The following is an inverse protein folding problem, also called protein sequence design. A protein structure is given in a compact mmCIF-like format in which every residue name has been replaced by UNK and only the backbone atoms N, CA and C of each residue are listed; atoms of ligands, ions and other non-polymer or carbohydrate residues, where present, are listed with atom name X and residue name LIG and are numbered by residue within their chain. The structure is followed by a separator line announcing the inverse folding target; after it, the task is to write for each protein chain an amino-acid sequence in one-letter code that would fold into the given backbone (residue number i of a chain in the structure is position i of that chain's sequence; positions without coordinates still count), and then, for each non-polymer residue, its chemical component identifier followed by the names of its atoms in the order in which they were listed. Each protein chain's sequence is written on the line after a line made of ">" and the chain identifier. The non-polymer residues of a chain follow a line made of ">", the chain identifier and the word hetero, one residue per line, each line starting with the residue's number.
data_IF_559723282020
#
_entry.id   IF_559723282020
#
_cell.length_a   1.000
_cell.length_b   1.000
_cell.length_c   1.000
_cell.angle_alpha   90.00
_cell.angle_beta   90.00
_cell.angle_gamma   90.00
#
_symmetry.space_group_name_H-M   'P 1'
#
loop_
_entity.id
_entity.type
_entity.pdbx_description
1 polymer ?
#
# COMPACT_ATOMS: atom_id res chain seq x y z
N UNK A 1 4.22 -23.50 -5.08
CA UNK A 1 4.29 -21.84 -4.85
C UNK A 1 5.04 -20.94 -4.19
N UNK A 2 6.04 -20.04 -5.21
CA UNK A 2 6.82 -19.41 -5.13
C UNK A 2 6.30 -18.25 -4.23
N UNK A 3 7.41 -17.25 -3.45
CA UNK A 3 7.22 -16.60 -2.41
C UNK A 3 6.55 -15.01 -2.45
N UNK A 4 6.73 -14.89 -3.87
CA UNK A 4 5.88 -13.95 -4.74
C UNK A 4 4.48 -14.17 -4.51
N UNK A 5 3.93 -15.13 -5.33
CA UNK A 5 2.29 -15.30 -5.15
C UNK A 5 1.72 -14.71 -3.82
N UNK A 6 2.50 -14.86 -2.56
CA UNK A 6 2.32 -14.27 -1.04
C UNK A 6 2.23 -13.04 -0.97
N UNK A 7 3.25 -12.49 -1.81
CA UNK A 7 3.16 -11.07 -1.96
C UNK A 7 2.54 -9.97 -2.70
N UNK A 8 2.41 -10.44 -3.83
CA UNK A 8 1.55 -9.95 -4.99
C UNK A 8 -0.24 -10.46 -3.79
N UNK A 9 -0.78 -11.31 -3.24
CA UNK A 9 -1.86 -11.48 -2.47
C UNK A 9 -2.56 -10.31 -1.76
N UNK A 10 -0.80 -10.16 -0.67
CA UNK A 10 -0.98 -9.27 0.83
C UNK A 10 -0.36 -7.71 0.44
N UNK A 11 0.39 -7.72 -0.21
CA UNK A 11 1.08 -6.47 -0.94
C UNK A 11 0.15 -5.05 -0.71
N UNK A 12 -0.46 -5.26 -2.04
CA UNK A 12 -1.01 -4.12 -2.00
C UNK A 12 -2.45 -3.71 -0.67
N UNK A 13 -2.92 -4.73 0.26
CA UNK A 13 -3.27 -4.55 1.49
C UNK A 13 -2.68 -3.85 2.29
N UNK A 14 -1.28 -4.61 2.61
CA UNK A 14 -0.49 -4.09 3.36
C UNK A 14 -0.09 -2.60 3.66
N UNK A 15 0.28 -2.17 2.30
CA UNK A 15 1.07 -0.72 2.03
C UNK A 15 -0.38 0.05 1.94
N UNK A 16 -1.70 -0.28 1.50
CA UNK A 16 -2.60 0.73 2.10
C UNK A 16 -3.12 0.73 3.48
N UNK A 17 -2.49 -0.42 4.34
CA UNK A 17 -2.85 0.31 5.51
C UNK A 17 -1.56 0.64 6.40
N UNK A 18 -0.56 0.75 6.21
CA UNK A 18 0.61 0.85 6.91
C UNK A 18 0.51 2.49 6.53
N UNK A 19 0.00 2.84 4.81
CA UNK A 19 -0.45 4.18 4.49
C UNK A 19 -1.21 4.83 4.87
N UNK A 20 -2.23 4.50 5.79
CA UNK A 20 -3.27 4.65 5.88
C UNK A 20 -2.81 5.51 7.80
N UNK A 21 -2.02 4.74 8.45
CA UNK A 21 -1.37 4.35 9.56
C UNK A 21 -0.56 5.88 9.52
N UNK A 22 0.27 5.84 8.26
CA UNK A 22 1.29 7.18 8.70
C UNK A 22 0.67 8.47 8.18
N UNK A 23 -0.62 8.36 7.80
CA UNK A 23 -1.55 9.69 7.21
C UNK A 23 -1.95 10.01 8.37
N UNK A 24 -2.36 9.19 9.58
CA UNK A 24 -3.44 9.36 10.25
C UNK A 24 -2.79 9.85 11.75
N UNK A 25 -1.63 9.68 11.88
CA UNK A 25 -0.89 10.07 13.01
C UNK A 25 0.29 10.98 12.23
N UNK A 26 -0.02 12.23 12.66
CA UNK A 26 0.97 13.39 11.80
C UNK A 26 2.10 13.93 12.39
N UNK A 27 3.08 13.25 11.65
CA UNK A 27 4.24 14.40 11.45
C UNK A 27 4.63 14.58 10.05
N UNK A 28 4.34 16.04 9.25
CA UNK A 28 4.63 16.19 7.76
C UNK A 28 5.31 15.64 6.85
N UNK A 29 6.55 14.86 7.18
CA UNK A 29 6.81 14.23 6.42
C UNK A 29 6.08 12.53 6.12
N UNK A 30 5.92 11.86 7.61
CA UNK A 30 4.86 10.76 7.48
C UNK A 30 3.95 10.67 7.28
N UNK A 31 2.57 11.98 7.08
CA UNK A 31 1.86 11.74 6.32
C UNK A 31 2.34 11.96 4.60
N UNK A 32 2.58 12.82 4.18
CA UNK A 32 3.24 13.10 2.84
C UNK A 32 3.96 11.23 1.85
N UNK A 33 4.83 10.69 3.02
CA UNK A 33 4.73 9.14 2.79
C UNK A 33 3.63 8.59 3.20
N UNK A 34 2.39 8.61 3.75
CA UNK A 34 1.84 8.00 4.59
C UNK A 34 0.76 8.35 2.71
N UNK A 35 0.58 9.42 2.59
CA UNK A 35 -0.66 9.50 1.32
C UNK A 35 0.43 8.75 -0.06
N UNK A 36 1.83 9.04 -0.21
CA UNK A 36 2.14 8.00 -1.24
C UNK A 36 2.38 6.99 -1.29
N UNK A 37 2.26 6.10 -0.02
CA UNK A 37 1.88 4.48 -0.05
C UNK A 37 0.45 4.31 -0.21
N UNK A 38 -0.39 5.10 0.24
CA UNK A 38 -1.58 5.03 -0.36
C UNK A 38 -1.92 5.03 -1.63
N UNK A 39 -1.68 5.84 -2.09
CA UNK A 39 -1.66 5.72 -4.18
C UNK A 39 -0.68 4.87 -4.31
N UNK A 40 0.38 4.05 -3.93
CA UNK A 40 0.59 3.28 -4.99
C UNK A 40 -0.34 2.07 -3.97
N UNK A 41 -0.36 1.58 -3.45
CA UNK A 41 -1.19 0.22 -2.70
C UNK A 41 -2.54 0.25 -4.21
N UNK A 42 -3.29 1.76 -3.96
CA UNK A 42 -4.42 1.69 -4.74
C UNK A 42 -4.07 1.33 -5.81
N UNK A 43 -3.24 1.84 -6.73
CA UNK A 43 -2.46 1.61 -7.91
C UNK A 43 -2.26 0.54 -8.63
N UNK A 44 -1.57 -0.20 -7.47
CA UNK A 44 -1.23 -1.54 -7.74
C UNK A 44 -2.64 -2.61 -7.57
N UNK A 45 -3.16 -2.29 -5.99
CA UNK A 45 -4.46 -3.34 -6.29
C UNK A 45 -5.61 -3.03 -7.79
N UNK A 46 -5.58 -1.92 -7.93
CA UNK A 46 -6.65 -1.61 -9.33
C UNK A 46 -5.48 -2.90 -10.78
N UNK A 47 -4.10 -2.45 -10.39
CA UNK A 47 -3.36 -2.91 -11.41
C UNK A 47 -3.41 -4.40 -11.07
N UNK A 48 -3.62 -5.23 -9.69
CA UNK A 48 -3.92 -7.14 -9.47
C UNK A 48 -5.80 -7.16 -10.14
N UNK A 49 -6.54 -6.26 -10.04
CA UNK A 49 -8.07 -6.93 -10.66
C UNK A 49 -7.95 -6.79 -12.00
N UNK A 50 -6.96 -6.01 -12.77
CA UNK A 50 -6.97 -6.44 -14.45
C UNK A 50 -6.56 -7.31 -14.87
N UNK A 51 -5.46 -8.23 -13.72
CA UNK A 51 -4.41 -8.81 -14.41
C UNK A 51 -5.26 -10.51 -14.12
#
# INVERSE_FOLDING_TARGET
>A
MALSDHFDEFGPATMLLVGFVLFIFPEPATSALGAGLLLLGSVWWFYEWNR
#
